data_IF_909534819326
#
_entry.id   IF_909534819326
#
_cell.length_a   1.000
_cell.length_b   1.000
_cell.length_c   1.000
_cell.angle_alpha   90.00
_cell.angle_beta   90.00
_cell.angle_gamma   90.00
#
_symmetry.space_group_name_H-M   'P 1'
#
loop_
_entity.id
_entity.type
_entity.pdbx_description
1 polymer ?
#
# COMPACT_ATOMS: atom_id res chain seq x y z
N UNK A 1 19.68 -2.69 2.06
CA UNK A 1 18.82 -2.71 0.72
C UNK A 1 19.40 -1.58 -0.18
N UNK A 2 19.28 -1.46 -1.81
CA UNK A 2 18.94 0.15 -2.42
C UNK A 2 17.70 -0.18 -3.02
N UNK A 3 17.16 1.09 -3.42
CA UNK A 3 16.24 1.42 -4.19
C UNK A 3 15.45 0.18 -5.31
N UNK A 4 16.35 -0.05 -5.61
CA UNK A 4 16.15 -1.23 -6.59
C UNK A 4 15.49 -2.50 -5.99
N UNK A 5 16.30 -2.77 -4.95
CA UNK A 5 16.04 -4.06 -4.24
C UNK A 5 14.54 -3.79 -3.89
N UNK A 6 13.98 -2.83 -3.15
CA UNK A 6 12.78 -2.21 -2.94
C UNK A 6 11.36 -2.13 -4.37
N UNK A 7 12.25 -1.51 -5.20
CA UNK A 7 11.32 -1.82 -6.63
C UNK A 7 11.29 -3.62 -7.07
N UNK A 8 11.96 -3.95 -6.65
CA UNK A 8 11.91 -5.36 -7.12
C UNK A 8 11.34 -5.72 -6.39
N UNK A 9 10.72 -5.82 -4.85
CA UNK A 9 10.02 -6.35 -3.91
C UNK A 9 8.46 -5.83 -4.48
N UNK A 10 8.21 -4.94 -4.10
CA UNK A 10 7.13 -4.34 -4.95
C UNK A 10 6.72 -4.66 -6.20
N UNK A 11 7.40 -5.06 -7.43
CA UNK A 11 7.06 -6.00 -8.70
C UNK A 11 6.78 -7.21 -8.34
N UNK A 12 7.24 -8.00 -7.40
CA UNK A 12 7.33 -9.30 -6.64
C UNK A 12 5.69 -9.66 -6.14
N UNK A 13 5.45 -8.35 -5.19
CA UNK A 13 4.53 -8.43 -4.53
C UNK A 13 3.25 -8.49 -5.95
N UNK A 14 2.78 -7.19 -7.39
CA UNK A 14 2.43 -7.13 -8.05
C UNK A 14 2.46 -8.50 -8.80
N UNK A 15 3.19 -9.55 -9.06
CA UNK A 15 3.68 -10.65 -9.83
C UNK A 15 2.41 -11.80 -8.85
N UNK A 16 2.73 -11.61 -7.44
CA UNK A 16 2.08 -12.41 -6.52
C UNK A 16 0.61 -12.17 -6.48
N UNK A 17 0.22 -10.68 -6.69
CA UNK A 17 -1.66 -10.26 -6.73
C UNK A 17 -1.77 -10.82 -8.03
N UNK A 18 -1.08 -11.06 -9.23
CA UNK A 18 -1.87 -10.90 -10.46
C UNK A 18 -1.92 -12.31 -10.72
N UNK A 19 -1.25 -13.26 -9.74
CA UNK A 19 -0.89 -14.89 -9.89
C UNK A 19 -2.42 -15.46 -9.15
N UNK A 20 -2.54 -14.88 -7.84
CA UNK A 20 -3.88 -15.16 -7.27
C UNK A 20 -5.10 -14.82 -8.24
N UNK A 21 -5.39 -13.58 -8.91
CA UNK A 21 -6.70 -13.30 -9.65
C UNK A 21 -6.48 -14.62 -10.48
N UNK A 22 -5.47 -14.42 -11.47
CA UNK A 22 -5.32 -15.63 -12.73
C UNK A 22 -6.29 -17.33 -12.33
N UNK A 23 -5.74 -17.75 -11.11
CA UNK A 23 -6.21 -18.33 -10.48
C UNK A 23 -7.30 -19.10 -10.27
N UNK A 24 -8.60 -17.77 -9.75
CA UNK A 24 -9.77 -17.72 -9.77
C UNK A 24 -10.29 -18.66 -8.79
N UNK A 25 -9.12 -18.33 -7.64
CA UNK A 25 -9.72 -18.79 -5.94
C UNK A 25 -10.40 -17.79 -5.45
N UNK A 26 -10.57 -16.68 -5.77
CA UNK A 26 -11.35 -15.55 -5.09
C UNK A 26 -12.69 -15.39 -5.73
N UNK A 27 -13.67 -16.49 -5.57
CA UNK A 27 -14.83 -16.92 -6.28
C UNK A 27 -16.09 -16.87 -5.08
N UNK A 28 -15.81 -16.31 -3.85
CA UNK A 28 -17.03 -16.33 -3.11
C UNK A 28 -16.38 -14.90 -2.44
N UNK A 29 -17.44 -14.42 -1.65
CA UNK A 29 -17.35 -13.86 -1.09
C UNK A 29 -16.66 -13.56 0.15
N UNK A 30 -16.40 -14.66 0.53
CA UNK A 30 -15.38 -14.87 1.90
C UNK A 30 -14.00 -14.95 1.44
N UNK A 31 -13.71 -15.93 0.05
CA UNK A 31 -12.45 -15.85 -0.51
C UNK A 31 -12.28 -14.01 -0.94
N UNK A 32 -13.21 -13.48 -1.65
CA UNK A 32 -12.96 -12.13 -2.15
C UNK A 32 -11.84 -11.24 -0.78
N UNK A 33 -12.72 -11.28 0.02
CA UNK A 33 -12.40 -10.64 2.01
C UNK A 33 -10.67 -11.51 2.29
N UNK A 34 -10.81 -12.56 1.65
CA UNK A 34 -9.36 -12.87 2.42
C UNK A 34 -8.23 -12.37 1.24
N UNK A 35 -8.28 -12.44 0.05
CA UNK A 35 -7.96 -11.99 -1.29
C UNK A 35 -7.23 -11.07 -0.95
N UNK A 36 -8.06 -9.82 -1.03
CA UNK A 36 -7.71 -8.16 -0.23
C UNK A 36 -7.05 -7.88 0.93
N UNK A 37 -7.86 -8.45 1.89
CA UNK A 37 -6.64 -8.59 3.54
C UNK A 37 -5.29 -9.24 2.81
N UNK A 38 -4.98 -9.97 2.56
CA UNK A 38 -3.72 -10.61 2.04
C UNK A 38 -3.23 -9.24 0.97
N UNK A 39 -3.55 -8.91 0.17
CA UNK A 39 -3.14 -7.79 -0.71
C UNK A 39 -3.04 -6.81 0.06
N UNK A 40 -3.58 -6.25 1.17
CA UNK A 40 -3.58 -4.91 1.47
C UNK A 40 -2.08 -5.89 2.76
N UNK A 41 -2.16 -6.61 3.44
CA UNK A 41 -0.61 -6.75 4.33
C UNK A 41 0.34 -6.87 3.53
N UNK A 42 0.51 -7.28 2.35
CA UNK A 42 1.78 -6.99 0.96
C UNK A 42 2.25 -5.41 0.71
N UNK A 43 1.11 -5.07 0.87
CA UNK A 43 1.39 -3.47 -0.06
C UNK A 43 1.91 -2.87 1.39
N UNK A 44 1.22 -2.81 2.73
CA UNK A 44 1.45 -2.44 3.98
C UNK A 44 2.52 -2.85 4.76
N UNK A 45 3.11 -3.93 4.51
CA UNK A 45 4.80 -4.61 5.19
C UNK A 45 5.34 -3.80 4.10
N UNK A 46 5.34 -3.45 2.81
CA UNK A 46 6.60 -3.00 2.23
C UNK A 46 6.66 -1.73 2.01
N UNK A 47 5.51 -0.85 2.34
CA UNK A 47 5.08 0.68 2.67
C UNK A 47 6.06 1.03 3.65
N UNK A 48 5.64 0.10 4.48
CA UNK A 48 6.47 0.20 6.28
C UNK A 48 8.00 0.04 6.19
N UNK A 49 8.42 -0.84 5.02
CA UNK A 49 9.67 -1.06 4.64
C UNK A 49 10.49 0.43 4.24
N UNK A 50 9.71 0.64 3.47
CA UNK A 50 10.03 1.75 2.34
C UNK A 50 10.40 3.31 3.16
N UNK A 51 9.36 3.19 4.07
CA UNK A 51 9.30 4.45 4.68
C UNK A 51 10.27 4.76 5.68
N UNK A 52 10.96 3.54 6.74
CA UNK A 52 12.00 3.19 7.24
C UNK A 52 13.37 3.56 7.23
N UNK A 53 13.25 3.41 5.36
CA UNK A 53 14.48 3.59 4.28
C UNK A 53 15.22 5.08 4.59
N UNK A 54 13.25 5.75 4.30
CA UNK A 54 13.80 7.09 3.71
C UNK A 54 13.59 7.66 5.30
N UNK A 55 13.08 7.66 6.72
CA UNK A 55 13.59 8.15 7.62
C UNK A 55 14.83 8.03 8.03
N UNK A 56 15.81 7.06 7.38
CA UNK A 56 17.23 6.81 7.95
C UNK A 56 18.27 7.48 7.33
N UNK A 57 17.48 8.15 6.03
CA UNK A 57 18.37 9.09 5.59
C UNK A 57 17.77 10.86 5.36
N UNK A 58 16.49 10.87 5.51
CA UNK A 58 16.65 12.41 5.77
C UNK A 58 17.10 13.14 7.01
N UNK A 59 17.16 14.13 7.18
CA UNK A 59 17.51 15.58 7.78
C UNK A 59 16.15 15.56 8.66
N UNK A 60 16.67 15.98 10.32
CA UNK A 60 15.54 15.54 11.22
C UNK A 60 14.47 16.78 10.68
N UNK A 61 15.03 17.93 10.43
CA UNK A 61 13.50 18.39 9.99
C UNK A 61 12.39 17.90 8.88
N UNK A 62 12.95 17.24 7.66
CA UNK A 62 12.21 16.70 6.99
C UNK A 62 11.67 15.34 7.64
N UNK A 63 12.68 14.58 8.14
CA UNK A 63 11.86 13.65 8.95
C UNK A 63 10.53 13.87 9.77
N UNK A 64 10.14 15.14 10.66
CA UNK A 64 9.60 15.21 10.92
C UNK A 64 8.28 15.94 10.01
N UNK A 65 8.54 16.75 8.80
CA UNK A 65 7.72 17.27 7.44
C UNK A 65 7.06 15.82 7.32
N UNK A 66 7.80 14.58 6.62
CA UNK A 66 7.82 13.58 6.43
C UNK A 66 6.33 12.48 7.54
N UNK A 67 7.01 12.76 8.47
CA UNK A 67 5.45 12.32 9.56
C UNK A 67 4.05 12.44 9.39
N UNK A 68 4.36 13.80 9.36
CA UNK A 68 2.70 14.94 9.21
C UNK A 68 2.24 14.42 7.66
N UNK A 69 3.14 14.45 6.67
CA UNK A 69 2.50 14.12 5.47
C UNK A 69 1.87 12.27 5.92
N UNK A 70 2.63 11.08 6.43
CA UNK A 70 2.04 9.88 6.40
C UNK A 70 0.91 9.99 7.53
N UNK A 71 0.56 11.06 8.53
CA UNK A 71 -0.68 11.05 9.05
C UNK A 71 -1.78 11.30 8.39
N UNK A 72 -1.63 12.56 7.34
CA UNK A 72 -2.40 12.62 6.67
C UNK A 72 -3.14 12.06 5.75
N UNK A 73 -1.91 11.56 4.74
CA UNK A 73 -2.08 10.13 3.99
C UNK A 73 -3.28 9.29 4.79
N UNK A 74 -2.90 8.98 5.91
CA UNK A 74 -3.32 7.88 6.49
C UNK A 74 -5.14 8.30 6.88
N UNK A 75 -4.88 9.49 7.33
CA UNK A 75 -6.52 9.87 7.44
C UNK A 75 -7.32 9.83 5.96
N UNK A 76 -6.22 10.29 4.63
CA UNK A 76 -7.08 10.24 3.26
C UNK A 76 -7.33 8.82 2.78
N UNK A 77 -6.44 8.24 3.21
CA UNK A 77 -6.59 6.89 2.54
C UNK A 77 -7.46 6.35 3.53
N UNK A 78 -8.14 6.38 5.05
CA UNK A 78 -9.51 6.02 5.51
C UNK A 78 -10.71 6.47 4.86
N UNK A 79 -10.49 7.65 4.62
CA UNK A 79 -11.70 8.36 4.43
C UNK A 79 -12.33 7.90 2.59
N UNK A 80 -11.27 7.59 2.30
CA UNK A 80 -11.25 6.93 0.48
C UNK A 80 -12.33 5.60 0.85
N UNK A 81 -11.43 5.02 1.60
CA UNK A 81 -12.06 3.25 2.21
C UNK A 81 -13.07 3.35 2.13
N UNK A 82 -14.22 4.21 3.40
CA UNK A 82 -15.21 4.21 3.43
C UNK A 82 -16.21 4.89 2.76
N UNK A 83 -15.99 5.73 1.60
CA UNK A 83 -16.34 6.12 0.51
C UNK A 83 -16.87 5.14 -0.20
N UNK A 84 -15.29 3.79 -0.59
CA UNK A 84 -15.51 2.66 -1.31
C UNK A 84 -16.61 2.25 -0.83
N UNK A 85 -16.75 1.87 0.53
CA UNK A 85 -17.64 0.65 1.24
C UNK A 85 -18.66 1.43 0.83
N UNK A 86 -19.25 2.98 0.85
CA UNK A 86 -20.81 3.42 1.07
C UNK A 86 -21.85 3.16 0.18
N UNK A 87 -21.11 2.73 -0.79
CA UNK A 87 -21.88 2.29 -2.17
C UNK A 87 -22.55 0.86 -1.76
N UNK A 88 -21.79 -0.09 -1.28
CA UNK A 88 -21.93 -1.14 -0.60
C UNK A 88 -22.85 -1.33 0.50
N UNK A 89 -22.95 -0.34 1.08
CA UNK A 89 -23.66 -0.28 2.50
C UNK A 89 -24.76 -1.48 2.86
N UNK A 90 -24.03 -2.33 4.01
CA UNK A 90 -25.36 -3.05 4.51
C UNK A 90 -25.39 -4.50 3.55
N UNK A 91 -24.49 -4.63 2.37
CA UNK A 91 -24.32 -5.75 1.19
C UNK A 91 -22.71 -6.00 2.19
N UNK A 92 -22.65 -7.97 0.92
CA UNK A 92 -21.72 -8.90 1.54
C UNK A 92 -20.24 -8.24 1.25
N UNK A 93 -20.34 -6.92 0.04
CA UNK A 93 -19.36 -6.47 -0.74
C UNK A 93 -18.42 -5.31 0.55
N UNK A 94 -19.40 -4.88 0.81
CA UNK A 94 -19.21 -3.35 1.96
C UNK A 94 -17.78 -3.77 2.27
N UNK A 95 -17.39 -4.74 3.42
CA UNK A 95 -16.17 -5.19 3.97
C UNK A 95 -14.77 -5.08 2.11
N UNK A 96 -15.26 -5.98 1.34
CA UNK A 96 -14.40 -6.22 0.73
C UNK A 96 -13.87 -4.92 -0.50
N UNK A 97 -15.26 -3.89 -0.24
CA UNK A 97 -14.44 -2.75 -1.59
C UNK A 97 -13.70 -2.10 -0.60
N UNK A 98 -13.96 -2.12 0.81
CA UNK A 98 -13.40 -1.03 2.22
C UNK A 98 -11.73 -1.60 1.98
N UNK A 99 -11.52 -2.77 1.83
CA UNK A 99 -10.22 -3.09 2.15
C UNK A 99 -9.61 -3.30 0.83
N UNK A 100 -10.26 -3.38 -0.09
CA UNK A 100 -9.37 -3.10 -1.65
C UNK A 100 -9.28 -2.09 -1.95
N UNK A 101 -9.84 -0.46 -1.12
CA UNK A 101 -9.71 0.47 -1.63
C UNK A 101 -8.18 0.84 -0.49
N UNK A 102 -8.09 0.63 0.81
CA UNK A 102 -6.81 0.51 1.26
C UNK A 102 -5.48 -0.30 0.74
N UNK A 103 -5.84 -1.17 -0.15
CA UNK A 103 -5.15 -1.86 -0.32
C UNK A 103 -4.25 -0.98 -1.44
N UNK A 104 -5.41 -0.41 -2.18
CA UNK A 104 -4.77 0.35 -3.70
C UNK A 104 -4.25 1.57 -3.17
N UNK A 105 -5.03 2.15 -2.49
CA UNK A 105 -4.33 3.59 -1.63
C UNK A 105 -2.79 3.07 -1.41
N UNK A 106 -2.56 2.13 -0.60
CA UNK A 106 -1.14 1.65 0.12
C UNK A 106 -0.20 1.45 -0.89
N UNK A 107 -0.75 0.66 -2.13
CA UNK A 107 0.07 0.36 -3.22
C UNK A 107 0.91 1.96 -3.75
N UNK A 108 -0.26 2.39 -4.18
CA UNK A 108 0.15 3.93 -4.72
C UNK A 108 1.08 4.73 -4.23
N UNK A 109 0.87 4.41 -2.59
CA UNK A 109 2.06 5.46 -1.32
C UNK A 109 3.44 4.51 -1.35
N UNK A 110 3.23 3.52 -1.48
CA UNK A 110 4.52 2.68 -1.57
C UNK A 110 5.15 3.07 -2.66
N UNK A 111 4.85 3.10 -3.87
CA UNK A 111 5.60 3.39 -4.90
C UNK A 111 5.85 5.24 -5.06
N UNK A 112 5.00 5.77 -4.35
CA UNK A 112 5.62 7.09 -4.07
C UNK A 112 6.75 7.83 -3.13
N UNK A 113 6.40 6.54 -2.35
CA UNK A 113 7.25 6.71 -1.06
C UNK A 113 9.00 6.36 -1.56
N UNK A 114 8.52 5.46 -2.68
CA UNK A 114 10.06 4.76 -3.02
C UNK A 114 10.44 5.74 -4.26
N UNK A 115 10.45 6.47 -4.82
CA UNK A 115 10.29 7.58 -5.72
C UNK A 115 10.74 8.86 -4.91
N UNK A 116 10.37 9.20 -3.85
CA UNK A 116 11.14 9.98 -2.89
C UNK A 116 12.44 9.53 -1.87
N UNK A 117 12.15 8.13 -1.91
CA UNK A 117 13.66 7.32 -1.63
C UNK A 117 14.76 7.69 -2.50
N UNK A 118 14.48 7.45 -3.36
CA UNK A 118 15.40 7.71 -4.74
C UNK A 118 16.23 9.04 -5.02
N UNK A 119 14.90 9.82 -4.74
CA UNK A 119 15.82 11.15 -4.66
C UNK A 119 16.66 11.83 -4.04
N UNK A 120 16.66 11.01 -2.62
CA UNK A 120 17.60 10.99 -1.62
C UNK A 120 19.02 10.44 -1.56
N UNK A 121 18.82 9.43 -2.70
CA UNK A 121 19.89 8.55 -2.79
C UNK A 121 21.43 9.49 -3.68
N UNK A 122 22.64 9.73 -3.44
CA UNK A 122 23.36 9.74 -4.12
C UNK A 122 23.39 9.09 -5.82
N UNK A 123 23.69 10.05 -6.71
CA UNK A 123 24.09 9.48 -7.94
C UNK A 123 24.62 8.39 -8.06
N UNK A 124 24.50 7.35 -8.66
CA UNK A 124 25.60 6.35 -9.09
C UNK A 124 26.36 6.59 -10.44
#
# INVERSE_FOLDING_TARGET
RTAEDYRNRLGEIENTIQNLENSGSANTTDAMREAVAYEYRLWDAELNQIYQAIMAVLPDEETDTLRGLERRWIRERDTAAKQAAERYKGGTMENVEYTASLANSTRDRAYELLDLYESYLPAE
#
